data_IF_564517179006
#
_entry.id   IF_564517179006
#
_cell.length_a   1.000
_cell.length_b   1.000
_cell.length_c   1.000
_cell.angle_alpha   90.00
_cell.angle_beta   90.00
_cell.angle_gamma   90.00
#
_symmetry.space_group_name_H-M   'P 1'
#
loop_
_entity.id
_entity.type
_entity.pdbx_description
1 polymer ?
#
# COMPACT_ATOMS: atom_id res chain seq x y z
N UNK A 1 3.81 -24.59 4.89
CA UNK A 1 5.03 -23.34 4.71
C UNK A 1 6.28 -23.99 5.27
N UNK A 2 7.15 -23.31 4.41
CA UNK A 2 8.78 -24.02 5.15
C UNK A 2 9.08 -22.92 6.20
N UNK A 3 8.34 -21.87 5.87
CA UNK A 3 8.95 -20.50 7.33
C UNK A 3 7.71 -19.70 6.99
N UNK A 4 6.76 -20.29 8.50
CA UNK A 4 5.11 -19.22 8.30
C UNK A 4 5.50 -17.51 9.00
N UNK A 5 6.49 -17.65 9.84
CA UNK A 5 6.51 -16.27 10.21
C UNK A 5 7.48 -15.21 9.36
N UNK A 6 8.01 -15.80 8.74
CA UNK A 6 8.88 -15.28 7.02
C UNK A 6 7.42 -14.87 6.07
N UNK A 7 6.51 -15.83 5.80
CA UNK A 7 5.44 -15.53 5.23
C UNK A 7 4.51 -14.59 5.97
N UNK A 8 4.25 -14.31 7.05
CA UNK A 8 3.26 -13.49 7.53
C UNK A 8 4.60 -11.85 7.38
N UNK A 9 5.33 -12.03 7.55
CA UNK A 9 6.53 -10.71 7.50
C UNK A 9 6.23 -10.13 6.06
N UNK A 10 6.22 -11.38 4.87
CA UNK A 10 5.72 -10.97 3.59
C UNK A 10 4.54 -10.42 3.47
N UNK A 11 3.35 -10.78 4.07
CA UNK A 11 2.42 -10.11 3.61
C UNK A 11 2.31 -9.08 4.51
N UNK A 12 2.57 -8.93 5.90
CA UNK A 12 2.78 -7.40 6.24
C UNK A 12 3.45 -6.35 4.90
N UNK A 13 4.31 -6.55 4.45
CA UNK A 13 5.12 -5.78 3.55
C UNK A 13 4.67 -5.43 2.62
N UNK A 14 3.79 -6.58 2.03
CA UNK A 14 3.02 -6.74 0.71
C UNK A 14 1.52 -5.88 1.05
N UNK A 15 0.97 -5.67 2.58
CA UNK A 15 0.03 -4.55 2.80
C UNK A 15 0.66 -3.30 3.31
N UNK A 16 1.82 -2.88 3.74
CA UNK A 16 2.93 -1.65 3.33
C UNK A 16 2.75 -0.74 1.95
N UNK A 17 3.02 -1.64 0.77
CA UNK A 17 3.13 -1.24 -0.03
C UNK A 17 1.47 -0.29 -0.95
N UNK A 18 0.45 -0.94 -0.11
CA UNK A 18 -0.88 -0.18 -0.50
C UNK A 18 -1.00 1.08 0.44
N UNK A 19 -0.37 0.99 1.64
CA UNK A 19 -0.39 2.25 2.41
C UNK A 19 0.23 3.68 1.56
N UNK A 20 1.92 3.36 1.42
CA UNK A 20 1.98 4.06 0.78
C UNK A 20 1.72 4.65 -0.77
N UNK A 21 1.18 3.44 -1.26
CA UNK A 21 0.84 3.98 -2.74
C UNK A 21 -0.77 5.03 -2.32
N UNK A 22 -1.59 4.47 -1.44
CA UNK A 22 -2.95 5.91 -1.22
C UNK A 22 -2.32 7.05 -1.52
N UNK A 23 -1.61 7.51 -0.73
CA UNK A 23 -1.72 9.27 -0.96
C UNK A 23 -1.10 9.23 -2.29
N UNK A 24 -0.25 8.56 -2.80
CA UNK A 24 0.05 9.03 -4.58
C UNK A 24 -1.41 8.89 -5.34
N UNK A 25 -2.08 7.99 -5.21
CA UNK A 25 -3.39 7.91 -6.09
C UNK A 25 -4.04 9.03 -5.20
N UNK A 26 -4.36 9.28 -4.37
CA UNK A 26 -5.10 10.65 -3.51
C UNK A 26 -4.97 11.48 -4.69
N UNK A 27 -3.71 12.10 -4.86
CA UNK A 27 -3.15 12.97 -5.51
C UNK A 27 -3.58 13.03 -7.13
N UNK A 28 -3.75 12.44 -7.79
CA UNK A 28 -4.15 12.16 -9.07
C UNK A 28 -4.61 13.72 -9.77
N UNK A 29 -5.09 13.84 -9.04
CA UNK A 29 -6.14 15.28 -9.28
C UNK A 29 -5.55 16.79 -9.06
N UNK A 30 -4.93 16.95 -7.69
CA UNK A 30 -4.18 18.17 -7.01
C UNK A 30 -2.60 18.26 -7.79
N UNK A 31 -2.10 17.10 -8.06
CA UNK A 31 -1.06 16.86 -8.63
C UNK A 31 0.38 17.77 -7.77
N UNK A 32 0.11 17.54 -6.53
CA UNK A 32 0.95 18.43 -5.53
C UNK A 32 1.79 18.15 -4.92
N UNK A 33 2.14 16.49 -4.78
CA UNK A 33 2.76 15.64 -4.38
C UNK A 33 4.51 16.15 -5.12
N UNK A 34 5.44 16.41 -4.15
CA UNK A 34 6.87 16.06 -4.58
C UNK A 34 6.94 14.12 -5.28
N UNK A 35 7.53 14.62 -6.50
CA UNK A 35 7.95 13.42 -7.04
C UNK A 35 9.12 13.33 -7.05
N UNK A 36 10.08 12.37 -7.35
CA UNK A 36 11.03 12.45 -7.60
C UNK A 36 11.95 12.71 -8.93
N UNK A 37 12.73 13.41 -8.66
CA UNK A 37 13.25 14.48 -9.59
C UNK A 37 13.28 16.33 -8.97
N UNK A 38 12.35 16.26 -7.84
CA UNK A 38 12.15 17.48 -7.33
C UNK A 38 10.94 18.34 -8.11
N UNK A 39 10.12 17.56 -8.85
CA UNK A 39 8.88 18.61 -9.51
C UNK A 39 7.59 18.14 -8.93
N UNK A 40 6.40 18.40 -8.61
CA UNK A 40 5.35 18.01 -8.66
C UNK A 40 4.66 17.76 -10.04
N UNK A 41 3.58 16.37 -10.23
CA UNK A 41 2.71 16.84 -11.58
C UNK A 41 2.32 17.66 -11.71
N UNK A 42 2.08 18.79 -11.08
CA UNK A 42 1.51 20.01 -12.02
C UNK A 42 2.20 21.12 -12.43
N UNK A 43 4.19 20.98 -12.40
CA UNK A 43 5.21 21.11 -12.93
C UNK A 43 5.83 20.77 -13.84
N UNK A 44 5.58 18.98 -13.94
CA UNK A 44 5.60 18.06 -14.75
C UNK A 44 5.22 18.37 -16.12
N UNK A 45 5.79 17.52 -16.97
CA UNK A 45 4.96 16.83 -18.73
C UNK A 45 3.77 16.15 -18.24
N UNK A 46 2.92 16.31 -18.68
CA UNK A 46 1.86 15.34 -18.74
C UNK A 46 1.69 13.95 -18.78
N UNK A 47 1.71 13.28 -18.07
CA UNK A 47 2.04 11.36 -17.96
C UNK A 47 3.36 11.18 -16.97
N UNK A 48 3.77 11.91 -16.37
CA UNK A 48 5.00 11.93 -15.39
C UNK A 48 4.09 11.68 -13.77
N UNK A 49 2.70 11.44 -13.85
CA UNK A 49 2.34 11.55 -12.61
C UNK A 49 1.44 10.19 -12.68
N UNK A 50 2.03 8.64 -12.64
CA UNK A 50 1.41 7.79 -12.69
C UNK A 50 0.20 7.55 -12.69
N UNK A 51 -0.53 7.62 -11.97
CA UNK A 51 -1.63 7.66 -11.58
C UNK A 51 -3.02 9.02 -12.05
N UNK A 52 -2.09 10.07 -12.16
CA UNK A 52 -2.93 10.94 -13.06
C UNK A 52 -2.85 10.61 -14.50
N UNK A 53 -1.94 9.43 -15.10
CA UNK A 53 -2.17 9.42 -16.29
C UNK A 53 -3.36 8.10 -16.51
N UNK A 54 -2.98 7.27 -15.46
CA UNK A 54 -3.65 5.59 -15.80
C UNK A 54 -5.29 6.45 -15.18
N UNK A 55 -5.44 7.22 -14.79
CA UNK A 55 -6.99 7.68 -14.57
C UNK A 55 -7.67 8.68 -15.15
N UNK A 56 -6.89 9.33 -15.86
CA UNK A 56 -7.35 10.54 -17.12
C UNK A 56 -7.51 9.27 -17.94
N UNK A 57 -7.12 8.40 -19.19
CA UNK A 57 -6.66 7.97 -19.62
C UNK A 57 -7.98 6.71 -19.66
N UNK A 58 -7.88 6.26 -18.44
CA UNK A 58 -9.22 4.93 -18.36
C UNK A 58 -10.95 5.82 -18.31
N UNK A 59 -10.65 7.47 -18.02
CA UNK A 59 -12.10 8.23 -17.57
C UNK A 59 -12.27 8.02 -16.32
N UNK A 60 -11.62 7.35 -15.23
CA UNK A 60 -11.99 7.68 -13.85
C UNK A 60 -11.62 8.06 -12.98
N UNK A 61 -10.77 9.10 -13.33
CA UNK A 61 -9.98 10.54 -12.94
C UNK A 61 -10.91 10.58 -11.72
N UNK A 62 -12.18 11.18 -11.43
CA UNK A 62 -13.19 11.42 -10.17
C UNK A 62 -12.91 10.45 -9.02
N UNK A 63 -12.44 9.23 -9.09
CA UNK A 63 -12.59 8.22 -8.21
C UNK A 63 -10.97 7.76 -7.80
N UNK A 64 -10.05 9.03 -8.30
CA UNK A 64 -8.81 8.65 -7.65
C UNK A 64 -9.01 9.11 -5.81
N UNK A 65 -10.05 9.63 -5.37
CA UNK A 65 -10.05 9.46 -3.47
C UNK A 65 -10.66 8.08 -3.32
N UNK A 66 -11.50 7.77 -3.93
CA UNK A 66 -11.77 6.69 -3.85
C UNK A 66 -11.05 5.21 -3.67
N UNK A 67 -10.34 5.12 -4.48
CA UNK A 67 -9.36 4.26 -5.42
C UNK A 67 -8.31 4.65 -4.41
N UNK A 68 -7.82 5.47 -3.72
CA UNK A 68 -7.24 5.66 -2.87
C UNK A 68 -7.23 5.13 -1.51
N UNK A 69 -8.75 5.33 -0.84
CA UNK A 69 -9.13 5.10 0.16
C UNK A 69 -9.33 3.52 -0.11
N UNK A 70 -9.68 2.90 -1.27
CA UNK A 70 -9.69 1.39 -1.05
C UNK A 70 -8.22 0.43 -0.77
N UNK A 71 -7.35 1.34 -1.77
CA UNK A 71 -5.87 0.78 -1.24
C UNK A 71 -5.62 0.86 -0.02
N UNK A 72 -5.66 2.30 0.33
CA UNK A 72 -4.99 2.25 2.32
C UNK A 72 -5.95 1.10 3.14
N UNK A 73 -7.34 0.80 2.94
CA UNK A 73 -8.00 -0.32 3.87
C UNK A 73 -7.85 -1.27 3.49
N UNK A 74 -6.96 -1.86 2.44
CA UNK A 74 -6.73 -3.02 1.83
C UNK A 74 -5.51 -3.54 2.37
N UNK A 75 -4.47 -2.25 2.13
CA UNK A 75 -3.09 -2.68 3.05
C UNK A 75 -3.34 -2.75 4.29
N UNK A 76 -4.32 -1.43 5.14
CA UNK A 76 -4.21 -1.94 6.79
C UNK A 76 -5.08 -3.19 7.00
N UNK A 77 -5.99 -3.55 6.75
CA UNK A 77 -6.23 -4.97 6.59
C UNK A 77 -5.34 -5.93 6.57
N UNK A 78 -4.42 -5.95 5.28
CA UNK A 78 -3.72 -6.92 4.96
C UNK A 78 -2.37 -6.73 6.32
N UNK A 79 -1.90 -5.85 6.78
CA UNK A 79 -1.00 -5.50 7.67
C UNK A 79 -2.03 -6.46 9.16
N UNK A 80 -3.26 -5.60 9.62
CA UNK A 80 -3.55 -6.26 10.62
C UNK A 80 -3.73 -7.86 10.55
N UNK A 81 -4.15 -8.67 9.92
CA UNK A 81 -4.15 -9.98 9.10
C UNK A 81 -2.66 -10.66 9.46
N UNK A 82 -1.72 -9.61 8.95
CA UNK A 82 -0.01 -9.92 9.19
C UNK A 82 0.14 -9.87 10.58
N UNK A 83 0.01 -9.41 11.05
CA UNK A 83 0.51 -8.89 12.83
C UNK A 83 -0.18 -10.02 13.52
N UNK A 84 -1.76 -10.19 13.31
CA UNK A 84 -2.56 -11.58 13.97
C UNK A 84 -1.64 -13.12 13.74
N UNK A 85 -1.88 -13.24 12.51
CA UNK A 85 -0.76 -14.26 12.21
C UNK A 85 0.90 -14.27 12.42
N UNK A 86 1.43 -13.37 12.52
CA UNK A 86 2.45 -13.53 13.73
C UNK A 86 2.74 -13.57 15.03
N UNK A 87 1.59 -13.13 15.81
CA UNK A 87 1.55 -13.02 17.11
C UNK A 87 0.79 -14.48 17.47
N UNK A 88 0.03 -14.90 16.47
CA UNK A 88 -0.16 -16.44 16.76
C UNK A 88 0.44 -17.21 16.45
N UNK A 89 1.81 -17.19 15.82
CA UNK A 89 3.12 -17.90 15.61
C UNK A 89 3.94 -17.78 16.24
N UNK A 90 3.98 -17.00 17.14
CA UNK A 90 5.09 -16.59 17.92
C UNK A 90 4.59 -17.05 19.54
N UNK A 91 3.36 -17.03 19.88
CA UNK A 91 2.53 -17.23 20.99
C UNK A 91 2.81 -18.74 21.24
N UNK A 92 2.67 -19.61 20.13
CA UNK A 92 2.20 -20.95 19.57
C UNK A 92 4.30 -21.80 20.14
N UNK A 93 5.09 -20.76 19.32
CA UNK A 93 6.26 -21.08 18.84
C UNK A 93 6.77 -21.16 21.05
N UNK A 94 6.62 -20.51 21.32
CA UNK A 94 6.80 -20.18 22.95
C UNK A 94 6.20 -20.82 23.88
N UNK A 95 5.27 -21.30 23.50
CA UNK A 95 4.55 -23.07 24.35
C UNK A 95 5.74 -23.82 24.30
N UNK A 96 5.57 -24.06 22.93
CA UNK A 96 6.80 -25.58 22.45
C UNK A 96 7.74 -25.47 23.19
N UNK A 97 8.58 -24.04 23.38
CA UNK A 97 9.93 -24.25 23.77
C UNK A 97 10.11 -24.44 25.84
N UNK A 98 8.76 -24.44 26.04
CA UNK A 98 8.44 -24.49 27.72
C UNK A 98 8.61 -25.88 28.59
N UNK A 99 7.40 -26.74 27.39
CA UNK A 99 7.22 -28.56 27.33
C UNK A 99 8.78 -28.87 26.67
#
# INVERSE_FOLDING_TARGET
>A
MRDAFAASFCLWWFGENFIDLAPYINDARSLSLPLLGGNTGATAPYGFHDWEFILKETGLIRYDHLFAGISHKIGALLILLSLIWAGYLLIKEYGNLRD
#
